data_IF_288677543462
#
_entry.id   IF_288677543462
#
_cell.length_a   1.000
_cell.length_b   1.000
_cell.length_c   1.000
_cell.angle_alpha   90.00
_cell.angle_beta   90.00
_cell.angle_gamma   90.00
#
_symmetry.space_group_name_H-M   'P 1'
#
loop_
_entity.id
_entity.type
_entity.pdbx_description
1 polymer ?
#
# COMPACT_ATOMS: atom_id res chain seq x y z
N UNK A 1 10.13 18.26 -20.42
CA UNK A 1 9.42 19.92 -19.81
C UNK A 1 8.36 19.71 -19.24
N UNK A 2 7.45 20.40 -18.54
CA UNK A 2 6.65 19.96 -17.52
C UNK A 2 5.50 19.76 -17.67
N UNK A 3 4.53 18.74 -17.43
CA UNK A 3 3.54 18.59 -17.99
C UNK A 3 2.60 18.91 -16.69
N UNK A 4 2.84 19.21 -15.75
CA UNK A 4 1.72 20.32 -14.83
C UNK A 4 2.47 20.96 -14.09
N UNK A 5 1.82 21.81 -13.19
CA UNK A 5 2.70 22.89 -12.16
C UNK A 5 2.29 22.76 -10.71
N UNK A 6 1.21 21.68 -10.57
CA UNK A 6 0.56 21.23 -9.13
C UNK A 6 0.42 19.68 -9.17
N UNK A 7 0.90 18.70 -8.40
CA UNK A 7 -0.21 17.32 -8.42
C UNK A 7 -0.70 17.08 -7.10
N UNK A 8 -1.91 16.68 -6.77
CA UNK A 8 -2.06 15.77 -5.42
C UNK A 8 -1.43 14.87 -5.02
N UNK A 9 -1.25 15.47 -3.70
CA UNK A 9 -0.16 13.85 -2.70
C UNK A 9 -1.02 13.45 -1.66
N UNK A 10 -0.95 12.53 -1.54
CA UNK A 10 -1.41 11.75 -0.21
C UNK A 10 -0.61 11.83 1.05
N UNK A 11 -1.03 11.74 1.93
CA UNK A 11 0.00 11.59 2.80
C UNK A 11 -0.09 9.70 3.59
N UNK A 12 1.36 9.93 3.22
CA UNK A 12 2.38 8.11 3.52
C UNK A 12 2.25 7.85 5.27
N UNK A 13 1.74 7.23 5.96
CA UNK A 13 1.92 7.54 7.22
C UNK A 13 2.56 5.50 7.89
N UNK A 14 3.13 5.52 8.38
CA UNK A 14 3.50 3.98 9.12
C UNK A 14 4.93 3.74 8.60
N UNK A 15 6.21 4.66 9.64
CA UNK A 15 7.50 4.15 9.27
C UNK A 15 7.63 2.58 9.53
N UNK A 16 7.05 1.90 9.78
CA UNK A 16 7.51 0.16 10.44
C UNK A 16 7.75 0.40 11.82
N UNK A 17 7.30 1.20 12.77
CA UNK A 17 7.03 1.16 13.79
C UNK A 17 6.19 0.45 14.59
N UNK A 18 5.87 -0.68 15.20
CA UNK A 18 4.73 -0.83 15.99
C UNK A 18 3.81 0.51 16.13
N UNK A 19 2.83 0.45 15.77
CA UNK A 19 1.60 1.17 16.27
C UNK A 19 0.27 0.66 16.20
N UNK A 20 -0.70 1.33 17.40
CA UNK A 20 -1.80 0.59 17.93
C UNK A 20 -3.04 1.65 16.78
N UNK A 21 -4.05 0.99 16.78
CA UNK A 21 -5.23 1.63 16.11
C UNK A 21 -5.63 3.14 16.23
N UNK A 22 -5.88 3.58 17.64
CA UNK A 22 -5.80 4.69 18.47
C UNK A 22 -4.57 5.59 17.93
N UNK A 23 -3.10 5.15 17.97
CA UNK A 23 -1.85 5.94 17.26
C UNK A 23 -2.08 6.13 15.86
N UNK A 24 -2.32 5.13 14.96
CA UNK A 24 -2.59 5.76 13.84
C UNK A 24 -3.57 6.65 13.20
N UNK A 25 -4.96 6.58 14.13
CA UNK A 25 -6.05 7.50 13.98
C UNK A 25 -5.35 8.82 14.77
N UNK A 26 -4.69 9.12 15.78
CA UNK A 26 -3.80 10.47 16.08
C UNK A 26 -3.08 10.70 14.79
N UNK A 27 -2.50 9.80 14.03
CA UNK A 27 -1.27 10.75 12.84
C UNK A 27 -2.13 10.73 11.51
N UNK A 28 -3.16 10.08 11.26
CA UNK A 28 -4.03 10.55 10.46
C UNK A 28 -4.73 11.84 10.72
N UNK A 29 -5.35 12.34 12.06
CA UNK A 29 -5.89 13.58 11.94
C UNK A 29 -4.35 14.69 12.16
N UNK A 30 -3.47 14.47 12.37
CA UNK A 30 -2.53 15.44 11.95
C UNK A 30 -2.23 15.68 10.65
N UNK A 31 -2.45 14.25 9.60
CA UNK A 31 -2.57 14.70 8.19
C UNK A 31 -3.33 15.21 7.68
N UNK A 32 -4.54 14.80 8.13
CA UNK A 32 -5.87 15.95 7.60
C UNK A 32 -5.57 17.23 7.94
N UNK A 33 -5.01 17.71 9.41
CA UNK A 33 -5.31 19.05 9.98
C UNK A 33 -3.77 19.76 9.12
N UNK A 34 -2.93 19.09 8.71
CA UNK A 34 -1.73 19.71 7.71
C UNK A 34 -2.60 19.45 6.11
N UNK A 35 -3.47 19.41 6.11
CA UNK A 35 -4.52 19.57 4.87
C UNK A 35 -3.96 18.76 3.67
N UNK A 36 -3.74 17.56 3.90
CA UNK A 36 -3.69 16.42 3.30
C UNK A 36 -5.46 16.02 3.26
N UNK A 37 -5.76 15.51 2.04
CA UNK A 37 -7.33 14.70 1.82
C UNK A 37 -7.59 13.22 0.93
N UNK A 38 -5.99 12.78 1.00
CA UNK A 38 -5.71 11.16 0.60
C UNK A 38 -4.59 10.96 1.80
N UNK A 39 -5.43 9.23 2.56
CA UNK A 39 -3.97 8.77 3.03
C UNK A 39 -3.60 7.49 2.85
N UNK A 40 -2.36 6.97 2.89
CA UNK A 40 -1.89 5.42 3.25
C UNK A 40 -1.29 5.54 4.30
N UNK A 41 -1.64 4.22 5.05
CA UNK A 41 -1.50 3.70 6.30
C UNK A 41 -0.90 2.40 6.04
N UNK A 42 0.26 1.82 6.96
CA UNK A 42 1.42 1.15 6.61
C UNK A 42 1.55 -0.01 7.61
N UNK A 43 1.32 -1.16 7.68
CA UNK A 43 1.56 -2.39 8.98
C UNK A 43 3.31 -2.14 9.30
N UNK A 44 3.24 -2.94 10.16
CA UNK A 44 4.33 -2.76 11.08
C UNK A 44 5.92 -3.28 10.37
N UNK A 45 6.81 -3.02 10.61
CA UNK A 45 8.37 -3.40 9.44
C UNK A 45 8.96 -4.35 10.78
N UNK A 46 9.21 -5.29 10.78
CA UNK A 46 10.69 -6.08 11.41
C UNK A 46 10.90 -7.63 10.78
N UNK A 47 12.00 -8.17 11.05
CA UNK A 47 12.31 -9.19 10.72
C UNK A 47 11.79 -10.57 10.41
N UNK A 48 10.38 -10.79 10.99
CA UNK A 48 9.77 -12.20 10.85
C UNK A 48 8.02 -11.43 11.11
N UNK A 49 8.04 -10.24 10.10
CA UNK A 49 6.78 -9.72 9.45
C UNK A 49 5.89 -10.68 8.72
N UNK A 50 6.08 -11.84 8.26
CA UNK A 50 5.52 -12.07 7.18
C UNK A 50 4.12 -12.93 7.80
N UNK A 51 2.50 -12.17 7.38
CA UNK A 51 1.65 -12.46 8.43
C UNK A 51 1.76 -12.43 9.45
N UNK A 52 2.41 -11.39 10.49
CA UNK A 52 2.69 -11.28 11.83
C UNK A 52 1.51 -10.80 12.77
N UNK A 53 0.52 -10.05 12.45
CA UNK A 53 -0.68 -9.75 12.76
C UNK A 53 -1.64 -9.19 12.16
N UNK A 54 -2.16 -10.12 10.91
CA UNK A 54 -3.54 -9.64 10.20
C UNK A 54 -4.24 -8.76 10.46
N UNK A 55 -4.59 -9.56 12.27
CA UNK A 55 -6.27 -9.19 12.91
C UNK A 55 -5.69 -7.81 13.20
N UNK A 56 -4.63 -7.48 13.50
CA UNK A 56 -3.86 -6.20 14.07
C UNK A 56 -4.51 -5.05 13.19
N UNK A 57 -3.63 -5.05 11.54
CA UNK A 57 -3.37 -4.68 10.15
C UNK A 57 -5.15 -4.16 10.27
N UNK A 58 -5.45 -5.51 10.24
CA UNK A 58 -7.21 -4.77 9.68
C UNK A 58 -8.40 -4.30 10.84
N UNK A 59 -7.97 -4.08 11.88
CA UNK A 59 -8.33 -3.40 13.35
C UNK A 59 -7.61 -1.87 12.73
N UNK A 60 -6.72 -2.00 12.83
CA UNK A 60 -6.02 -0.67 12.62
C UNK A 60 -6.52 0.04 10.73
N UNK A 61 -6.94 -0.66 9.97
CA UNK A 61 -7.66 -0.23 8.97
C UNK A 61 -8.42 0.60 9.42
N UNK A 62 -9.87 -0.47 10.12
CA UNK A 62 -10.96 -0.22 10.43
C UNK A 62 -11.20 0.90 11.20
N UNK A 63 -10.14 0.78 12.16
CA UNK A 63 -10.06 2.17 13.03
C UNK A 63 -10.18 3.38 12.36
N UNK A 64 -9.40 3.70 11.38
CA UNK A 64 -9.07 4.20 10.34
C UNK A 64 -9.70 5.28 9.60
N UNK A 65 -10.23 3.76 8.85
CA UNK A 65 -11.72 3.95 8.07
C UNK A 65 -12.88 4.75 8.71
N UNK A 66 -13.13 4.21 9.74
CA UNK A 66 -14.61 4.74 10.57
C UNK A 66 -13.75 6.17 11.13
N UNK A 67 -12.60 6.55 11.40
CA UNK A 67 -12.46 7.67 11.64
C UNK A 67 -12.50 8.84 10.99
N UNK A 68 -11.85 8.70 9.06
CA UNK A 68 -11.81 9.45 8.36
C UNK A 68 -13.45 9.76 7.53
N UNK A 69 -14.07 8.70 8.15
CA UNK A 69 -15.52 8.11 6.46
C UNK A 69 -14.93 7.83 5.48
N UNK A 70 -15.98 7.50 4.32
CA UNK A 70 -15.48 6.88 3.54
C UNK A 70 -15.41 7.88 2.10
N UNK A 71 -15.60 9.07 2.21
CA UNK A 71 -15.30 10.21 1.27
C UNK A 71 -13.60 10.92 1.03
N UNK A 72 -13.03 10.28 2.05
CA UNK A 72 -11.31 10.16 2.16
C UNK A 72 -10.39 9.04 1.46
N UNK A 73 -10.15 9.20 0.17
CA UNK A 73 -9.51 7.50 0.29
C UNK A 73 -8.22 7.12 0.98
N UNK A 74 -8.13 5.87 1.39
CA UNK A 74 -7.47 5.46 2.21
C UNK A 74 -7.07 4.70 1.54
N UNK A 75 -5.49 4.05 1.91
CA UNK A 75 -5.08 3.11 1.15
C UNK A 75 -4.32 2.34 2.25
N UNK A 76 -3.61 0.79 1.99
CA UNK A 76 -3.40 0.05 2.76
C UNK A 76 -1.92 -0.42 2.43
N UNK A 77 -0.91 -0.24 3.03
CA UNK A 77 0.41 -0.80 2.75
C UNK A 77 0.98 -1.42 3.81
N UNK A 78 0.91 -2.84 2.76
CA UNK A 78 1.21 -4.33 3.33
C UNK A 78 2.59 -4.66 3.13
N UNK A 79 3.41 -3.50 2.28
CA UNK A 79 4.77 -3.72 2.57
C UNK A 79 5.90 -4.50 2.00
N UNK A 80 5.49 -5.90 1.70
CA UNK A 80 5.44 -6.89 1.00
C UNK A 80 5.30 -8.38 2.47
N UNK A 81 4.58 -7.85 3.44
CA UNK A 81 4.45 -8.71 4.68
C UNK A 81 3.04 -9.38 4.47
N UNK A 82 2.47 -9.83 3.59
CA UNK A 82 2.02 -11.23 3.52
C UNK A 82 2.37 -12.50 2.65
N UNK A 83 1.52 -13.76 3.01
CA UNK A 83 1.69 -14.70 2.44
C UNK A 83 0.35 -14.32 1.39
N UNK A 84 -0.06 -14.82 -0.11
CA UNK A 84 -0.64 -15.19 -0.97
C UNK A 84 -2.23 -15.05 -0.50
N UNK A 85 -2.30 -16.39 0.60
CA UNK A 85 -3.42 -16.21 1.14
C UNK A 85 -3.84 -15.30 1.91
N UNK A 86 -3.59 -15.15 2.74
CA UNK A 86 -3.24 -13.67 3.55
C UNK A 86 -4.05 -12.43 2.84
N UNK A 87 -2.75 -12.14 1.94
CA UNK A 87 -3.48 -10.81 1.39
C UNK A 87 -4.54 -10.62 0.33
N UNK A 88 -4.76 -12.18 0.13
CA UNK A 88 -6.30 -11.71 -0.57
C UNK A 88 -7.52 -11.75 0.45
N UNK A 89 -7.17 -12.09 1.39
CA UNK A 89 -8.10 -12.59 2.51
C UNK A 89 -8.35 -10.69 2.99
N UNK A 90 -7.17 -10.20 3.26
CA UNK A 90 -7.17 -9.10 3.98
C UNK A 90 -7.89 -7.69 2.93
N UNK A 91 -7.29 -8.03 1.71
CA UNK A 91 -7.63 -7.58 0.32
C UNK A 91 -9.17 -7.38 0.23
N UNK A 92 -9.71 -8.61 0.22
CA UNK A 92 -11.29 -8.39 0.65
C UNK A 92 -11.80 -7.91 1.88
N UNK A 93 -11.62 -7.99 2.64
CA UNK A 93 -11.90 -7.48 4.24
C UNK A 93 -11.67 -5.39 3.54
N UNK A 94 -10.84 -4.91 3.12
CA UNK A 94 -10.43 -3.72 2.72
C UNK A 94 -11.37 -3.44 1.83
N UNK A 95 -11.50 -4.09 0.97
CA UNK A 95 -12.55 -3.94 -0.34
C UNK A 95 -13.96 -3.55 0.34
N UNK A 96 -14.43 -4.03 0.91
CA UNK A 96 -15.49 -4.32 1.98
C UNK A 96 -15.84 -2.81 2.77
N UNK A 97 -14.72 -2.21 2.52
CA UNK A 97 -13.90 -0.90 3.39
C UNK A 97 -13.86 0.08 2.50
N UNK A 98 -14.02 -0.08 1.27
CA UNK A 98 -13.86 0.96 0.28
C UNK A 98 -12.47 1.76 0.31
N UNK A 99 -11.69 0.37 0.48
CA UNK A 99 -9.73 0.90 -0.04
C UNK A 99 -9.80 1.42 -1.32
N UNK A 100 -8.88 1.94 -1.25
CA UNK A 100 -8.23 3.03 -2.98
C UNK A 100 -7.44 2.38 -3.44
N UNK A 101 -6.49 1.74 -2.82
CA UNK A 101 -5.67 0.59 -3.46
C UNK A 101 -4.63 -0.29 -2.35
N UNK A 102 -4.62 -1.16 -2.58
CA UNK A 102 -3.52 -2.46 -1.77
C UNK A 102 -2.09 -2.36 -2.41
N UNK A 103 -1.69 -2.06 -1.39
CA UNK A 103 0.18 -1.67 -1.78
C UNK A 103 1.29 -2.87 -1.34
N UNK A 104 1.84 -3.26 -2.28
CA UNK A 104 2.87 -4.60 -1.55
C UNK A 104 2.22 -5.70 -0.93
N UNK A 105 1.19 -6.31 -1.80
CA UNK A 105 0.75 -7.21 -0.58
C UNK A 105 1.39 -8.63 -0.30
N UNK A 106 2.39 -8.59 -0.80
CA UNK A 106 3.60 -10.04 -0.72
C UNK A 106 4.72 -9.61 -1.08
N UNK A 107 5.25 -10.99 -1.21
CA UNK A 107 7.03 -10.41 -0.50
C UNK A 107 7.59 -9.55 -2.47
N UNK A 108 7.83 -8.66 -2.70
CA UNK A 108 8.65 -7.66 -3.79
C UNK A 108 9.36 -8.66 -5.30
N UNK A 109 9.87 -10.08 -4.70
CA UNK A 109 10.05 -10.95 -5.83
C UNK A 109 9.33 -11.89 -6.13
N UNK A 110 7.79 -11.88 -5.15
CA UNK A 110 6.89 -13.15 -5.60
C UNK A 110 5.90 -12.60 -6.86
N UNK A 111 6.36 -12.19 -8.12
CA UNK A 111 5.25 -11.52 -8.95
C UNK A 111 4.37 -12.32 -9.41
N UNK A 112 4.23 -13.81 -9.52
CA UNK A 112 3.37 -14.78 -9.42
C UNK A 112 2.27 -14.54 -8.22
N UNK A 113 2.78 -14.49 -7.30
CA UNK A 113 1.85 -14.17 -5.69
C UNK A 113 1.59 -13.11 -5.69
N UNK A 114 1.98 -11.68 -6.56
CA UNK A 114 1.47 -10.32 -7.09
C UNK A 114 0.77 -10.21 -8.02
N UNK A 115 0.59 -11.07 -9.25
CA UNK A 115 -0.34 -11.35 -9.70
C UNK A 115 -1.53 -11.91 -9.27
N UNK A 116 -0.81 -13.51 -8.50
CA UNK A 116 -2.47 -14.03 -7.70
C UNK A 116 -3.42 -13.23 -6.96
N UNK A 117 -2.61 -12.10 -6.39
CA UNK A 117 -3.73 -11.27 -5.75
C UNK A 117 -4.37 -10.18 -6.25
N UNK A 118 -3.85 -9.36 -7.41
CA UNK A 118 -4.48 -8.49 -8.25
C UNK A 118 -5.05 -8.85 -9.33
N UNK A 119 -4.98 -10.36 -9.47
CA UNK A 119 -6.39 -11.21 -10.20
C UNK A 119 -7.34 -11.62 -9.47
N UNK A 120 -7.40 -11.49 -8.31
CA UNK A 120 -8.61 -12.06 -6.92
C UNK A 120 -9.25 -11.00 -6.33
N UNK A 121 -8.40 -9.75 -6.81
CA UNK A 121 -9.10 -8.70 -6.13
C UNK A 121 -9.81 -7.55 -7.27
N UNK A 122 -11.36 -7.09 -6.59
CA UNK A 122 -11.64 -5.76 -7.61
C UNK A 122 -10.99 -4.23 -7.25
N UNK A 123 -10.41 -4.48 -5.76
CA UNK A 123 -9.47 -2.89 -5.62
C UNK A 123 -8.35 -3.18 -6.44
N UNK A 124 -7.50 -2.02 -7.22
CA UNK A 124 -6.21 -1.75 -7.38
C UNK A 124 -4.67 -2.44 -6.89
N UNK A 125 -4.59 -3.19 -7.35
CA UNK A 125 -2.82 -3.50 -6.77
C UNK A 125 -1.80 -2.78 -6.92
N UNK A 126 -1.23 -2.07 -6.51
CA UNK A 126 0.23 -1.45 -6.39
C UNK A 126 1.56 -2.28 -6.40
N UNK A 127 2.71 -1.98 -6.88
CA UNK A 127 4.14 -2.75 -6.45
C UNK A 127 5.26 -1.84 -7.53
N UNK A 128 6.08 -1.86 -7.15
CA UNK A 128 7.08 -1.92 -8.01
C UNK A 128 8.16 -0.25 -7.28
N UNK A 129 8.12 0.00 -6.13
CA UNK A 129 9.41 0.38 -5.31
C UNK A 129 10.65 -0.39 -5.17
N UNK A 130 10.18 -1.78 -5.16
CA UNK A 130 11.56 -2.50 -5.05
C UNK A 130 12.31 -2.69 -6.36
N UNK A 131 11.62 -2.44 -7.67
CA UNK A 131 12.40 -2.51 -9.08
C UNK A 131 13.58 -1.30 -9.50
N UNK A 132 14.93 -1.98 -9.72
CA UNK A 132 16.27 -1.23 -9.45
C UNK A 132 16.40 -0.94 -11.10
N UNK A 133 16.08 -1.83 -11.65
CA UNK A 133 16.44 -1.51 -13.55
C UNK A 133 14.80 -1.62 -14.44
N UNK A 134 14.55 -0.91 -15.35
CA UNK A 134 13.89 -0.92 -16.63
C UNK A 134 13.29 -2.30 -16.86
N UNK A 135 14.35 -3.22 -16.96
CA UNK A 135 13.96 -4.48 -16.83
C UNK A 135 13.04 -5.16 -15.83
N UNK A 136 13.46 -5.34 -14.87
CA UNK A 136 12.53 -5.44 -13.72
C UNK A 136 10.98 -4.86 -13.72
N UNK A 137 11.31 -3.73 -14.04
CA UNK A 137 9.88 -2.94 -13.89
C UNK A 137 9.40 -3.82 -15.37
N UNK A 138 9.66 -4.19 -16.80
CA UNK A 138 9.09 -4.62 -17.47
C UNK A 138 8.46 -5.51 -17.24
N UNK A 139 9.53 -6.88 -15.96
CA UNK A 139 9.18 -7.89 -15.74
C UNK A 139 7.90 -8.46 -15.08
N UNK A 140 7.90 -7.00 -14.09
CA UNK A 140 6.86 -7.29 -12.90
C UNK A 140 5.54 -6.55 -13.95
N UNK A 141 5.71 -6.28 -14.74
CA UNK A 141 4.58 -5.55 -15.63
C UNK A 141 3.81 -7.24 -16.58
N UNK A 142 4.91 -7.24 -16.93
CA UNK A 142 4.89 -8.41 -17.60
C UNK A 142 4.21 -9.96 -16.68
N UNK A 143 4.80 -10.41 -15.84
CA UNK A 143 4.44 -11.44 -15.33
C UNK A 143 3.81 -10.94 -13.57
N UNK A 144 3.77 -9.77 -13.08
CA UNK A 144 2.81 -9.59 -12.06
C UNK A 144 1.67 -8.56 -12.56
N UNK A 145 1.21 -7.72 -13.65
CA UNK A 145 0.69 -6.93 -13.79
C UNK A 145 -0.13 -6.59 -12.64
N UNK A 146 0.39 -5.50 -12.00
CA UNK A 146 -0.41 -4.52 -11.16
C UNK A 146 -0.95 -3.59 -11.85
N UNK A 147 -2.01 -3.11 -11.07
CA UNK A 147 -2.78 -2.16 -11.40
C UNK A 147 -2.34 -0.30 -11.40
N UNK A 148 -1.22 -0.62 -10.76
CA UNK A 148 -0.32 0.56 -10.35
C UNK A 148 0.83 0.31 -9.96
N UNK A 149 2.08 1.20 -11.15
CA UNK A 149 3.12 1.00 -10.85
C UNK A 149 4.00 2.42 -10.00
N UNK A 150 4.60 1.55 -9.12
CA UNK A 150 5.12 2.77 -7.57
C UNK A 150 6.37 2.89 -7.89
N UNK A 151 7.83 3.19 -9.36
CA UNK A 151 8.86 3.07 -9.28
C UNK A 151 9.40 4.39 -8.28
N UNK A 152 10.53 3.76 -7.41
CA UNK A 152 11.27 4.96 -6.86
C UNK A 152 12.47 5.66 -7.37
N UNK A 153 12.47 6.77 -7.52
CA UNK A 153 13.86 7.38 -8.86
C UNK A 153 14.59 7.38 -8.14
N UNK A 154 14.94 7.19 -6.89
CA UNK A 154 16.18 7.03 -5.96
C UNK A 154 16.75 5.28 -6.31
N UNK A 155 15.91 4.30 -6.44
CA UNK A 155 16.09 3.25 -6.79
C UNK A 155 16.25 2.26 -7.68
N UNK A 156 15.64 3.06 -8.92
CA UNK A 156 15.33 2.42 -10.35
C UNK A 156 16.17 3.01 -11.20
N UNK A 157 17.39 3.87 -10.90
CA UNK A 157 18.62 4.23 -11.76
C UNK A 157 18.26 5.64 -12.35
N UNK A 158 17.16 6.56 -11.62
CA UNK A 158 17.39 7.68 -11.99
C UNK A 158 16.22 8.38 -13.01
N UNK A 159 16.19 9.55 -13.37
CA UNK A 159 15.17 10.26 -14.24
C UNK A 159 15.24 9.61 -15.67
N UNK A 160 16.22 9.06 -16.08
CA UNK A 160 16.46 9.32 -18.02
C UNK A 160 15.65 8.52 -18.75
#
# INVERSE_FOLDING_TARGET
GSYRDRIKMYCSIGGGAPMTPDEMVSKVDDALNAGFRAIKIRMDWGPHRRDSDPAKDEAMFTAVRKFVGDDIPLSFDANNGYSVSTAIRQGCQFEAMNIYHFEEPVAQYDYTGIKQVADALDVPVSAGEHEYTRWQSRDLIAQANPDILQPDVVKCGGIT
#
